data_IF_452491133338
#
_entry.id   IF_452491133338
#
_cell.length_a   1.000
_cell.length_b   1.000
_cell.length_c   1.000
_cell.angle_alpha   90.00
_cell.angle_beta   90.00
_cell.angle_gamma   90.00
#
_symmetry.space_group_name_H-M   'P 1'
#
loop_
_entity.id
_entity.type
_entity.pdbx_description
1 polymer ?
#
# COMPACT_ATOMS: atom_id res chain seq x y z
N UNK A 1 31.38 -25.39 -39.03
CA UNK A 1 30.10 -25.23 -38.11
C UNK A 1 29.09 -24.25 -38.61
N UNK A 2 28.20 -24.66 -39.51
CA UNK A 2 27.25 -24.08 -40.03
C UNK A 2 26.55 -22.71 -39.49
N UNK A 3 26.84 -21.54 -40.28
CA UNK A 3 25.57 -20.10 -39.73
C UNK A 3 24.74 -20.65 -39.23
N UNK A 4 23.80 -21.72 -39.83
CA UNK A 4 22.30 -21.93 -39.13
C UNK A 4 22.41 -22.40 -38.05
N UNK A 5 23.49 -23.01 -37.61
CA UNK A 5 23.46 -23.83 -35.98
C UNK A 5 23.64 -22.79 -35.24
N UNK A 6 24.17 -21.64 -35.23
CA UNK A 6 24.26 -20.18 -33.96
C UNK A 6 22.52 -19.46 -34.35
N UNK A 7 22.46 -19.78 -35.49
CA UNK A 7 20.92 -18.82 -35.11
C UNK A 7 20.03 -19.33 -34.75
N UNK A 8 19.68 -20.51 -34.29
CA UNK A 8 18.71 -21.48 -33.72
C UNK A 8 18.99 -21.25 -32.23
N UNK A 9 19.85 -21.22 -31.98
CA UNK A 9 20.98 -21.23 -30.33
C UNK A 9 20.68 -20.01 -29.54
N UNK A 10 20.63 -18.73 -30.65
CA UNK A 10 20.25 -17.27 -30.01
C UNK A 10 18.57 -17.21 -29.57
N UNK A 11 18.09 -17.56 -30.80
CA UNK A 11 16.42 -17.80 -30.65
C UNK A 11 15.89 -18.48 -29.39
N UNK A 12 16.44 -19.46 -29.03
CA UNK A 12 16.26 -20.16 -27.38
C UNK A 12 16.50 -19.58 -26.43
N UNK A 13 17.65 -18.29 -26.44
CA UNK A 13 18.13 -17.56 -24.93
C UNK A 13 17.39 -16.37 -25.24
N UNK A 14 16.55 -15.57 -26.50
CA UNK A 14 15.53 -14.88 -25.97
C UNK A 14 14.72 -15.04 -24.58
N UNK A 15 14.44 -15.38 -23.70
CA UNK A 15 13.07 -15.21 -23.04
C UNK A 15 12.43 -13.89 -22.90
N UNK A 16 11.56 -13.57 -23.35
CA UNK A 16 11.00 -12.10 -23.46
C UNK A 16 10.45 -12.05 -21.99
N UNK A 17 11.27 -11.13 -21.04
CA UNK A 17 10.91 -10.55 -19.87
C UNK A 17 9.90 -9.60 -19.85
N UNK A 18 8.93 -9.66 -20.00
CA UNK A 18 7.59 -8.66 -19.87
C UNK A 18 7.62 -8.25 -18.93
N UNK A 19 8.68 -6.84 -18.80
CA UNK A 19 8.57 -5.62 -17.58
C UNK A 19 7.11 -5.19 -17.51
N UNK A 20 5.83 -5.85 -16.91
CA UNK A 20 4.97 -5.40 -16.54
C UNK A 20 4.04 -6.44 -15.68
N UNK A 21 2.80 -5.78 -14.93
CA UNK A 21 2.51 -5.98 -14.09
C UNK A 21 1.67 -7.29 -14.47
N UNK A 22 1.47 -8.25 -13.28
CA UNK A 22 1.12 -9.48 -13.77
C UNK A 22 -0.81 -9.44 -13.26
N UNK A 23 -1.18 -9.63 -14.78
CA UNK A 23 -2.67 -9.95 -14.83
C UNK A 23 -3.31 -10.37 -13.87
N UNK A 24 -4.72 -10.42 -14.04
CA UNK A 24 -5.99 -10.83 -12.94
C UNK A 24 -5.51 -12.54 -12.77
N UNK A 25 -5.39 -13.66 -12.16
CA UNK A 25 -5.21 -14.89 -11.74
C UNK A 25 -3.34 -14.89 -12.25
N UNK A 26 -2.97 -14.30 -12.41
CA UNK A 26 -1.44 -14.71 -12.42
C UNK A 26 -0.87 -14.42 -11.25
N UNK A 27 0.35 -15.50 -10.62
CA UNK A 27 0.94 -15.65 -9.56
C UNK A 27 1.71 -14.31 -8.90
N UNK A 28 1.72 -13.93 -7.70
CA UNK A 28 1.81 -13.03 -7.34
C UNK A 28 2.62 -13.28 -5.82
N UNK A 29 3.00 -12.28 -4.70
CA UNK A 29 3.69 -12.45 -3.92
C UNK A 29 3.34 -10.91 -2.50
N UNK A 30 2.95 -11.27 -1.86
CA UNK A 30 2.59 -9.77 -1.37
C UNK A 30 3.96 -9.36 -0.59
N UNK A 31 4.77 -10.12 -0.31
CA UNK A 31 6.25 -10.04 0.23
C UNK A 31 7.27 -8.89 -0.50
N UNK A 32 6.84 -9.03 -1.68
CA UNK A 32 7.22 -7.94 -2.34
C UNK A 32 6.75 -6.25 -2.70
N UNK A 33 5.92 -6.48 -2.12
CA UNK A 33 4.67 -5.06 -1.71
C UNK A 33 5.55 -4.33 -0.95
N UNK A 34 5.70 -3.43 -1.95
CA UNK A 34 6.59 -1.92 -0.99
C UNK A 34 6.28 -0.60 -1.10
N UNK A 35 6.55 0.26 -0.96
CA UNK A 35 6.57 1.67 -1.37
C UNK A 35 7.85 2.00 -1.47
N UNK A 36 7.92 2.06 -2.98
CA UNK A 36 8.82 2.75 -3.35
C UNK A 36 9.51 4.22 -3.03
N UNK A 37 10.91 4.01 -2.27
CA UNK A 37 11.87 5.42 -1.24
C UNK A 37 11.86 6.66 -1.90
N UNK A 38 12.15 6.68 -3.40
CA UNK A 38 11.97 7.52 -4.06
C UNK A 38 10.81 8.25 -4.51
N UNK A 39 9.65 7.94 -5.23
CA UNK A 39 8.57 8.30 -5.65
C UNK A 39 7.10 8.24 -4.55
N UNK A 40 7.60 7.59 -3.66
CA UNK A 40 6.40 7.16 -3.08
C UNK A 40 5.25 6.52 -3.05
N UNK A 41 5.73 5.85 -4.50
CA UNK A 41 4.43 5.13 -5.13
C UNK A 41 4.60 3.94 -4.27
N UNK A 42 3.18 3.11 -3.95
CA UNK A 42 3.01 1.53 -4.04
C UNK A 42 3.38 1.07 -5.16
N UNK A 43 4.26 -0.14 -4.67
CA UNK A 43 4.72 -1.72 -6.12
C UNK A 43 4.42 -2.72 -5.47
N UNK A 44 4.08 -3.32 -6.16
CA UNK A 44 3.37 -4.84 -6.17
C UNK A 44 3.51 -5.62 -7.15
N UNK A 45 3.54 -6.59 -7.38
CA UNK A 45 3.77 -7.93 -8.52
C UNK A 45 2.19 -7.65 -9.61
N UNK A 46 1.33 -7.05 -9.24
CA UNK A 46 0.28 -7.12 -9.94
C UNK A 46 0.14 -5.79 -10.14
N UNK A 47 -0.64 -5.74 -11.52
CA UNK A 47 -1.62 -4.66 -12.28
C UNK A 47 -1.52 -3.46 -11.70
N UNK A 48 -1.99 -2.13 -12.49
CA UNK A 48 -2.90 -1.24 -11.50
C UNK A 48 -4.17 -1.65 -11.39
N UNK A 49 -4.78 -2.55 -12.15
CA UNK A 49 -6.25 -3.02 -12.45
C UNK A 49 -6.32 -4.38 -11.10
N UNK A 50 -5.43 -4.61 -10.33
CA UNK A 50 -5.18 -5.97 -10.04
C UNK A 50 -4.37 -5.63 -8.27
N UNK A 51 -4.79 -6.37 -7.30
CA UNK A 51 -3.84 -6.97 -5.92
C UNK A 51 -3.42 -8.08 -5.85
N UNK A 52 -2.42 -8.27 -5.08
CA UNK A 52 -1.55 -9.56 -4.75
C UNK A 52 -2.89 -9.85 -3.64
N UNK A 53 -3.32 -11.69 -3.44
CA UNK A 53 -4.34 -11.79 -1.98
C UNK A 53 -3.50 -13.22 -1.79
N UNK A 54 -3.12 -13.30 -0.58
CA UNK A 54 -2.80 -14.94 -0.08
C UNK A 54 -4.07 -15.75 0.14
N UNK A 55 -4.79 -15.33 0.22
CA UNK A 55 -6.38 -16.21 0.11
C UNK A 55 -6.65 -16.79 -1.14
N UNK A 56 -6.16 -16.53 -2.21
CA UNK A 56 -6.12 -17.41 -2.98
C UNK A 56 -4.61 -17.66 -3.95
N UNK A 57 -3.55 -17.77 -3.24
CA UNK A 57 -2.35 -19.10 -3.25
C UNK A 57 -1.31 -17.86 -4.04
N UNK A 58 -1.67 -16.79 -3.61
CA UNK A 58 -0.79 -15.69 -3.82
C UNK A 58 -0.89 -15.32 -5.44
N UNK A 59 -2.56 -15.01 -5.82
CA UNK A 59 -2.78 -14.50 -6.84
C UNK A 59 -3.16 -13.35 -7.07
N UNK A 60 -3.19 -12.37 -7.90
CA UNK A 60 -3.23 -11.44 -8.67
C UNK A 60 -5.16 -11.09 -8.47
N UNK A 61 -5.58 -10.15 -7.80
CA UNK A 61 -7.32 -10.09 -8.06
C UNK A 61 -7.82 -9.04 -8.21
N UNK A 62 -8.64 -8.62 -8.63
CA UNK A 62 -9.09 -7.32 -9.35
C UNK A 62 -9.58 -6.45 -8.43
N UNK A 63 -8.73 -5.04 -8.28
CA UNK A 63 -9.18 -4.07 -6.94
C UNK A 63 -10.91 -4.12 -7.04
N UNK A 64 -10.77 -3.86 -5.48
CA UNK A 64 -12.37 -4.26 -5.08
C UNK A 64 -12.78 -2.78 -4.46
N UNK A 65 -11.51 -1.32 -4.73
CA UNK A 65 -12.00 -0.17 -4.12
C UNK A 65 -10.65 0.44 -4.90
N UNK A 66 -10.84 1.75 -4.67
CA UNK A 66 -10.35 2.74 -5.22
C UNK A 66 -10.10 3.82 -4.26
N UNK A 67 -9.13 4.86 -4.47
CA UNK A 67 -9.06 6.16 -3.72
C UNK A 67 -9.30 7.32 -4.33
N UNK A 68 -8.42 7.16 -5.73
CA UNK A 68 -8.52 8.20 -6.10
C UNK A 68 -10.19 8.15 -7.17
N UNK A 69 -10.45 9.67 -7.29
CA UNK A 69 -11.71 10.10 -8.45
C UNK A 69 -11.44 9.41 -10.03
N UNK A 70 -10.20 9.28 -10.35
CA UNK A 70 -9.96 9.41 -11.64
C UNK A 70 -8.56 7.98 -11.40
N UNK A 71 -8.94 6.91 -11.85
CA UNK A 71 -7.62 6.07 -11.22
C UNK A 71 -7.19 5.46 -12.48
N UNK A 72 -5.84 5.24 -12.40
CA UNK A 72 -5.02 5.03 -13.64
C UNK A 72 -5.03 3.46 -14.25
N UNK A 73 -4.86 3.31 -15.35
CA UNK A 73 -4.82 1.86 -15.57
C UNK A 73 -6.10 1.48 -16.13
N UNK A 74 -6.99 2.13 -15.75
CA UNK A 74 -8.84 2.00 -16.34
C UNK A 74 -9.01 2.84 -17.70
N UNK A 75 -9.07 1.95 -18.84
CA UNK A 75 -9.68 3.06 -20.26
C UNK A 75 -11.43 2.97 -20.47
N UNK A 76 -11.99 3.76 -21.58
CA UNK A 76 -13.10 3.81 -21.50
C UNK A 76 -13.67 2.73 -21.74
N UNK A 77 -14.82 2.55 -20.62
CA UNK A 77 -15.51 1.52 -20.69
C UNK A 77 -15.09 0.11 -19.52
N UNK A 78 -14.22 0.12 -19.11
CA UNK A 78 -14.01 -0.60 -17.79
C UNK A 78 -14.74 -0.45 -16.68
N UNK A 79 -14.50 -1.63 -16.04
CA UNK A 79 -15.13 -1.80 -15.07
C UNK A 79 -14.54 -0.78 -13.78
N UNK A 80 -14.15 0.04 -13.42
CA UNK A 80 -13.90 1.08 -12.55
C UNK A 80 -14.65 0.68 -10.77
N UNK A 81 -13.60 0.09 -10.12
CA UNK A 81 -13.95 0.13 -8.91
C UNK A 81 -14.53 1.10 -7.93
N UNK A 82 -15.92 0.71 -7.07
CA UNK A 82 -16.50 2.12 -6.63
C UNK A 82 -15.01 2.54 -5.76
N UNK A 83 -15.53 3.96 -4.90
CA UNK A 83 -14.85 4.26 -3.88
C UNK A 83 -15.33 4.13 -2.65
N UNK A 84 -14.40 4.36 -1.75
CA UNK A 84 -15.33 3.64 -0.28
C UNK A 84 -16.53 5.11 -0.07
N UNK A 85 -17.55 4.37 1.12
CA UNK A 85 -18.32 5.27 1.18
C UNK A 85 -17.73 5.74 2.82
N UNK A 86 -18.28 6.86 2.83
CA UNK A 86 -17.70 7.67 4.40
C UNK A 86 -17.44 7.02 6.15
N UNK A 87 -16.44 7.22 6.41
CA UNK A 87 -16.27 6.06 7.73
C UNK A 87 -15.53 4.98 7.15
N UNK A 88 -14.82 4.99 5.89
CA UNK A 88 -13.74 3.72 5.38
C UNK A 88 -12.91 4.21 4.19
N UNK A 89 -11.91 3.37 4.54
CA UNK A 89 -10.89 3.64 3.34
C UNK A 89 -10.46 2.58 2.58
N UNK A 90 -9.49 2.82 1.35
CA UNK A 90 -9.31 1.86 0.54
C UNK A 90 -7.99 1.88 0.77
N UNK A 91 -7.29 0.62 1.52
CA UNK A 91 -5.92 0.38 1.56
C UNK A 91 -5.30 0.55 -0.16
N UNK A 92 -3.89 0.49 -0.03
CA UNK A 92 -2.66 1.23 -1.20
C UNK A 92 -3.16 -0.18 -1.77
N UNK A 93 -2.79 -1.49 -1.87
CA UNK A 93 -3.46 -2.64 -2.99
C UNK A 93 -4.35 -2.50 -3.43
N UNK A 94 -5.72 -1.91 -2.81
CA UNK A 94 -7.58 -1.99 -3.12
C UNK A 94 -8.19 -3.17 -3.30
N UNK A 95 -7.23 -3.84 -1.87
CA UNK A 95 -8.16 -5.50 -1.50
C UNK A 95 -9.81 -4.79 -1.05
N UNK A 96 -10.19 -3.68 -1.18
CA UNK A 96 -11.93 -3.40 -0.21
C UNK A 96 -11.51 -2.56 0.45
N UNK A 97 -12.60 -2.29 0.93
CA UNK A 97 -12.79 -0.87 1.77
C UNK A 97 -12.66 -1.69 3.68
N UNK A 98 -12.24 -0.68 4.01
CA UNK A 98 -12.03 -1.13 5.59
C UNK A 98 -12.39 0.22 6.40
N UNK A 99 -12.85 -0.38 7.74
CA UNK A 99 -12.74 1.01 8.59
C UNK A 99 -11.89 1.93 8.90
N UNK A 100 -12.26 2.97 9.15
CA UNK A 100 -10.92 4.02 9.57
C UNK A 100 -10.47 3.67 11.11
N UNK A 101 -8.98 3.72 10.89
CA UNK A 101 -8.01 3.11 12.26
C UNK A 101 -7.62 4.35 13.07
N UNK A 102 -8.31 3.42 14.36
CA UNK A 102 -8.12 4.33 15.80
C UNK A 102 -6.63 5.16 15.92
N UNK A 103 -6.92 5.61 16.46
CA UNK A 103 -5.64 6.38 16.76
C UNK A 103 -4.71 5.06 17.78
N UNK A 104 -3.35 4.82 17.31
CA UNK A 104 -2.14 3.75 17.96
C UNK A 104 -2.95 2.53 16.95
N UNK A 105 -3.49 2.19 16.11
CA UNK A 105 -3.31 1.43 14.98
C UNK A 105 -2.44 1.80 13.60
N UNK A 106 -1.90 0.55 13.04
CA UNK A 106 -1.32 0.84 12.23
C UNK A 106 -1.76 1.56 10.72
N UNK A 107 -0.79 2.38 10.14
CA UNK A 107 -1.67 2.96 8.86
C UNK A 107 -0.14 2.61 7.77
N UNK A 108 -0.58 2.93 6.53
CA UNK A 108 0.18 3.23 5.41
C UNK A 108 0.77 4.22 5.02
N UNK A 109 2.18 4.11 5.17
CA UNK A 109 2.58 5.50 5.18
C UNK A 109 2.30 6.82 4.41
N UNK A 110 2.11 7.89 4.81
CA UNK A 110 1.44 9.21 4.39
C UNK A 110 0.03 9.16 3.64
N UNK A 111 -0.85 7.88 4.73
CA UNK A 111 -2.52 7.53 4.53
C UNK A 111 -2.62 8.12 5.34
N UNK A 112 -3.08 9.76 5.93
CA UNK A 112 -3.63 9.96 6.74
C UNK A 112 -5.13 10.24 6.82
N UNK A 113 -5.75 9.41 5.10
CA UNK A 113 -7.30 9.11 5.38
C UNK A 113 -7.23 8.07 6.13
N UNK A 114 -6.84 6.60 6.40
CA UNK A 114 -7.03 6.16 6.92
C UNK A 114 -7.23 6.05 8.64
N UNK A 115 -6.90 7.18 9.21
CA UNK A 115 -6.80 7.46 10.21
C UNK A 115 -8.21 7.77 10.77
N UNK A 116 -9.20 7.98 12.06
CA UNK A 116 -10.56 7.98 12.46
C UNK A 116 -10.10 9.52 13.11
N UNK A 117 -10.59 9.96 12.65
CA UNK A 117 -10.55 11.61 13.49
C UNK A 117 -10.81 11.75 14.69
N UNK A 118 -10.29 12.63 15.69
CA UNK A 118 -10.93 12.66 16.95
C UNK A 118 -11.66 13.16 17.67
N UNK A 119 -12.67 13.28 18.63
CA UNK A 119 -13.80 13.75 19.06
C UNK A 119 -14.11 15.45 18.74
N UNK A 120 -12.82 16.00 18.89
CA UNK A 120 -12.43 17.28 18.49
C UNK A 120 -12.17 17.53 17.31
N UNK A 121 -12.05 17.27 16.56
CA UNK A 121 -11.43 17.14 15.09
C UNK A 121 -11.26 18.46 14.36
N UNK A 122 -12.40 19.16 14.72
CA UNK A 122 -13.11 20.48 14.53
C UNK A 122 -12.44 21.71 14.73
N UNK A 123 -11.44 21.56 15.67
CA UNK A 123 -10.07 22.72 16.28
C UNK A 123 -9.17 21.84 15.89
N UNK A 124 -8.93 20.94 15.23
CA UNK A 124 -7.68 20.14 14.81
C UNK A 124 -7.12 20.02 13.62
N UNK A 125 -8.34 20.41 12.89
CA UNK A 125 -8.06 20.33 11.63
C UNK A 125 -7.34 20.87 10.43
N UNK A 126 -6.44 20.93 9.37
CA UNK A 126 -5.63 21.96 9.03
C UNK A 126 -5.82 21.09 7.73
N UNK A 127 -5.05 22.24 6.50
CA UNK A 127 -4.55 21.57 5.22
C UNK A 127 -3.47 20.41 5.38
N UNK A 128 -3.03 20.23 6.82
CA UNK A 128 -1.79 19.19 6.73
C UNK A 128 -2.16 18.06 7.23
N UNK A 129 -3.69 17.99 7.72
CA UNK A 129 -3.95 16.42 8.37
C UNK A 129 -5.64 15.93 7.53
N UNK A 130 -5.63 15.03 8.01
CA UNK A 130 -7.04 14.30 8.14
C UNK A 130 -7.93 14.39 9.16
N UNK A 131 -8.70 15.60 8.94
CA UNK A 131 -9.52 15.89 10.12
C UNK A 131 -8.80 15.68 11.31
N UNK A 132 -7.96 16.70 11.39
CA UNK A 132 -7.15 16.45 12.87
C UNK A 132 -5.99 14.93 12.92
N UNK A 133 -6.16 14.11 12.37
CA UNK A 133 -5.78 12.89 12.15
C UNK A 133 -4.45 12.51 11.19
N UNK A 134 -3.03 11.92 11.90
CA UNK A 134 -2.38 11.78 10.70
C UNK A 134 -1.90 10.49 10.49
N UNK A 135 -0.95 10.27 9.69
CA UNK A 135 -0.16 8.78 10.05
C UNK A 135 1.25 8.85 9.73
N UNK A 136 1.42 8.66 11.37
CA UNK A 136 3.09 8.69 11.61
C UNK A 136 3.65 7.70 11.53
N UNK A 137 5.10 7.02 11.31
CA UNK A 137 5.71 6.32 11.27
C UNK A 137 4.97 5.20 11.20
N UNK A 138 4.33 4.58 10.60
CA UNK A 138 3.08 3.74 10.26
C UNK A 138 1.90 3.45 11.29
N UNK A 139 1.83 4.63 11.76
CA UNK A 139 0.75 4.45 13.51
C UNK A 139 -0.09 5.90 13.18
N UNK A 140 -1.64 5.57 13.41
CA UNK A 140 -2.19 6.61 13.95
C UNK A 140 -2.32 7.71 14.99
N UNK A 141 -2.10 8.76 14.92
CA UNK A 141 -1.75 9.98 15.75
C UNK A 141 -3.05 10.88 15.28
N UNK A 142 -3.06 11.52 16.87
CA UNK A 142 -4.08 13.09 16.28
C UNK A 142 -3.27 14.27 17.04
N UNK A 143 -3.07 15.44 15.90
CA UNK A 143 -2.86 16.67 16.26
C UNK A 143 -3.35 17.16 17.27
N UNK A 144 -2.44 17.34 18.21
CA UNK A 144 -3.22 18.37 19.75
C UNK A 144 -2.99 19.96 19.37
N UNK A 145 -4.02 21.00 19.35
CA UNK A 145 -4.20 22.18 18.94
C UNK A 145 -2.77 23.00 19.96
N UNK A 146 -2.27 23.04 20.86
CA UNK A 146 -1.43 23.37 21.47
C UNK A 146 -0.48 24.01 21.55
N UNK A 147 0.77 23.05 20.74
CA UNK A 147 1.68 23.20 20.69
C UNK A 147 2.09 22.48 19.24
N UNK A 148 3.00 23.48 18.44
CA UNK A 148 4.10 22.69 17.49
C UNK A 148 4.67 21.52 18.53
N UNK A 149 4.44 21.04 19.30
CA UNK A 149 5.61 19.55 19.91
C UNK A 149 4.39 18.54 20.51
N UNK A 150 5.01 17.60 20.15
CA UNK A 150 4.70 16.16 20.03
C UNK A 150 3.40 15.88 20.65
N UNK A 151 3.18 15.01 19.57
CA UNK A 151 1.64 13.65 19.50
C UNK A 151 1.63 13.02 20.74
N UNK A 152 0.54 13.28 21.36
CA UNK A 152 0.28 12.43 22.95
C UNK A 152 0.02 11.21 22.18
N UNK A 153 1.14 10.15 21.98
CA UNK A 153 1.36 8.86 22.52
C UNK A 153 0.63 8.79 23.97
N UNK A 154 -0.31 7.97 23.97
CA UNK A 154 -1.21 7.45 25.55
C UNK A 154 0.51 6.85 26.29
N UNK A 155 0.62 7.01 26.94
CA UNK A 155 2.23 6.10 27.59
C UNK A 155 1.40 4.57 27.55
N UNK A 156 0.21 4.23 27.35
CA UNK A 156 0.06 2.49 27.38
C UNK A 156 1.02 1.93 26.40
N UNK A 157 0.90 3.01 25.20
CA UNK A 157 1.61 1.79 24.12
C UNK A 157 2.87 1.86 23.96
N UNK A 158 3.88 2.42 24.37
CA UNK A 158 5.50 2.65 24.78
C UNK A 158 5.74 1.08 25.48
N UNK A 159 4.98 0.56 26.60
CA UNK A 159 5.45 -0.30 27.25
C UNK A 159 5.33 -2.18 26.37
N UNK A 160 4.79 -1.96 24.49
CA UNK A 160 4.91 -3.11 23.77
C UNK A 160 5.97 -3.15 23.56
N UNK A 161 6.82 -2.39 22.78
CA UNK A 161 7.46 -1.98 21.69
C UNK A 161 9.53 -2.66 22.22
N UNK A 162 9.48 -2.97 23.71
CA UNK A 162 10.71 -2.72 24.15
C UNK A 162 10.65 -4.87 23.86
N UNK A 163 10.45 -5.59 23.55
CA UNK A 163 10.35 -6.88 23.38
C UNK A 163 10.50 -7.48 22.18
N UNK A 164 10.56 -7.36 20.78
CA UNK A 164 11.29 -8.28 19.97
C UNK A 164 12.20 -7.28 19.11
N UNK A 165 13.54 -7.62 19.60
CA UNK A 165 14.09 -8.03 18.25
C UNK A 165 15.36 -9.15 19.05
N UNK A 166 16.10 -10.71 18.31
CA UNK A 166 17.16 -10.65 17.61
C UNK A 166 17.12 -10.25 15.67
N UNK A 167 18.14 -10.10 15.98
CA UNK A 167 18.76 -10.04 14.51
C UNK A 167 19.32 -11.21 13.85
N UNK A 168 18.91 -11.64 12.70
CA UNK A 168 19.89 -12.28 11.69
C UNK A 168 19.74 -12.27 10.62
N UNK A 169 20.90 -12.12 9.69
CA UNK A 169 21.38 -12.34 8.40
C UNK A 169 20.87 -11.83 7.32
N UNK A 170 21.29 -10.54 6.61
CA UNK A 170 21.07 -10.26 4.76
C UNK A 170 21.80 -11.82 4.34
N UNK A 171 20.99 -11.93 3.28
CA UNK A 171 21.60 -12.33 1.50
C UNK A 171 21.22 -11.34 0.91
N UNK A 172 21.82 -10.22 -0.04
CA UNK A 172 21.60 -9.71 -1.01
C UNK A 172 21.20 -10.82 -2.40
N UNK A 173 20.32 -10.60 -2.74
CA UNK A 173 20.02 -10.74 -4.24
C UNK A 173 19.75 -9.57 -5.18
#
# INVERSE_FOLDING_TARGET
MSWSTLAFLIIWLVRLSTCGGVSKDGTCSTKDDHVDPDSHKFMSDCNDQTYCTTATNGTCQTRQCRRDEFPFGYGPGDAVPPLCPRGSFCPDEGSGCQPLRSVGQSCQLSRDDQCAPPPNWQQLASSQNANGSLCLHSTCVSVSAHTGRQLQLSLLALFQIRQRRPWSTVCHR
#
